data_IF_156618523352
#
_entry.id   IF_156618523352
#
_cell.length_a   1.000
_cell.length_b   1.000
_cell.length_c   1.000
_cell.angle_alpha   90.00
_cell.angle_beta   90.00
_cell.angle_gamma   90.00
#
_symmetry.space_group_name_H-M   'P 1'
#
loop_
_entity.id
_entity.type
_entity.pdbx_description
1 polymer ?
#
# COMPACT_ATOMS: atom_id res chain seq x y z
N UNK A 1 26.79 -10.23 9.80
CA UNK A 1 25.47 -10.54 10.29
C UNK A 1 25.14 -9.17 10.61
N UNK A 2 24.22 -8.22 9.52
CA UNK A 2 23.92 -7.37 9.56
C UNK A 2 22.95 -6.51 10.73
N UNK A 3 23.51 -6.28 12.20
CA UNK A 3 22.87 -6.20 13.12
C UNK A 3 21.63 -4.90 12.53
N UNK A 4 20.24 -5.02 12.61
CA UNK A 4 19.30 -3.79 12.08
C UNK A 4 19.20 -3.13 13.14
N UNK A 5 20.09 -1.82 13.53
CA UNK A 5 20.35 -0.58 14.31
C UNK A 5 19.05 0.36 14.18
N UNK A 6 18.21 0.77 12.97
CA UNK A 6 17.34 1.43 12.94
C UNK A 6 15.94 0.92 12.96
N UNK A 7 15.01 1.31 13.61
CA UNK A 7 13.85 1.15 14.07
C UNK A 7 13.10 1.07 12.52
N UNK A 8 12.30 0.19 12.18
CA UNK A 8 11.90 -0.03 10.57
C UNK A 8 10.06 1.18 11.03
N UNK A 9 9.59 1.80 10.14
CA UNK A 9 8.74 2.55 10.35
C UNK A 9 7.63 2.18 10.91
N UNK A 10 7.12 3.16 11.64
CA UNK A 10 6.23 2.53 12.46
C UNK A 10 4.48 2.07 11.66
N UNK A 11 3.72 1.33 12.02
CA UNK A 11 3.45 0.34 10.58
C UNK A 11 1.86 1.00 10.92
N UNK A 12 1.46 2.44 11.80
CA UNK A 12 0.58 3.39 11.96
C UNK A 12 0.57 4.25 10.93
N UNK A 13 1.85 4.43 10.64
CA UNK A 13 1.97 5.91 10.32
C UNK A 13 2.38 5.55 8.66
N UNK A 14 3.08 3.81 8.31
CA UNK A 14 2.63 3.48 6.76
C UNK A 14 1.12 3.15 6.70
N UNK A 15 0.46 3.41 7.20
CA UNK A 15 -1.12 2.47 7.06
C UNK A 15 -1.79 4.54 6.60
N UNK A 16 -1.16 5.20 7.65
CA UNK A 16 -2.22 6.67 7.35
C UNK A 16 -1.55 7.46 6.15
N UNK A 17 0.03 7.37 5.90
CA UNK A 17 -0.16 7.30 4.62
C UNK A 17 -0.74 7.24 2.97
N UNK A 18 -0.93 5.59 3.92
CA UNK A 18 -1.06 4.68 2.64
C UNK A 18 -2.49 5.11 2.17
N UNK A 19 -3.61 5.20 3.30
CA UNK A 19 -4.48 5.33 3.47
C UNK A 19 -4.80 7.15 2.66
N UNK A 20 -3.79 7.88 2.31
CA UNK A 20 -4.13 9.56 2.00
C UNK A 20 -3.38 9.89 0.88
N UNK A 21 -2.73 8.91 0.36
CA UNK A 21 -1.99 9.16 -0.98
C UNK A 21 -1.59 7.60 -1.65
N UNK A 22 -2.11 7.09 -2.53
CA UNK A 22 -1.47 5.88 -3.16
C UNK A 22 -0.31 6.11 -3.52
N UNK A 23 0.68 4.74 -2.86
CA UNK A 23 2.15 4.42 -3.33
C UNK A 23 2.85 5.03 -2.16
N UNK A 24 2.45 6.05 -1.33
CA UNK A 24 3.24 6.32 -0.49
C UNK A 24 3.77 5.75 1.00
N UNK A 25 3.04 4.72 1.38
CA UNK A 25 3.27 3.31 2.27
C UNK A 25 4.23 3.06 1.45
N UNK A 26 4.35 2.20 0.27
CA UNK A 26 5.21 1.69 -0.03
C UNK A 26 6.65 2.19 -0.33
N UNK A 27 6.60 3.36 -0.43
CA UNK A 27 7.74 4.44 0.18
C UNK A 27 8.69 4.64 1.06
N UNK A 28 7.33 5.15 2.02
CA UNK A 28 8.11 4.74 3.67
C UNK A 28 8.50 3.15 3.73
N UNK A 29 7.79 2.13 3.44
CA UNK A 29 8.68 0.96 3.62
C UNK A 29 9.68 0.68 2.40
N UNK A 30 10.57 1.97 1.76
CA UNK A 30 11.52 1.80 1.08
C UNK A 30 11.49 0.89 -0.52
N UNK A 31 10.35 0.74 -0.49
CA UNK A 31 9.99 -0.20 -1.79
C UNK A 31 9.17 0.74 -2.86
N UNK A 32 9.82 1.86 -2.90
CA UNK A 32 9.65 2.90 -4.39
C UNK A 32 8.67 2.13 -5.51
N UNK A 33 9.51 1.38 -6.03
CA UNK A 33 8.50 0.69 -7.67
C UNK A 33 7.74 -0.24 -7.37
N UNK A 34 7.28 -0.36 -5.84
CA UNK A 34 6.26 -1.26 -5.98
C UNK A 34 4.76 -0.61 -5.74
N UNK A 35 5.51 0.95 -5.11
CA UNK A 35 4.10 1.78 -5.05
C UNK A 35 4.22 2.13 -6.27
N UNK A 36 4.91 2.55 -7.55
CA UNK A 36 4.45 2.64 -8.70
C UNK A 36 3.63 1.75 -9.63
N UNK A 37 4.08 0.73 -8.89
CA UNK A 37 3.37 -0.56 -10.00
C UNK A 37 2.05 -0.60 -9.19
N UNK A 38 1.58 -0.12 -8.35
CA UNK A 38 0.30 -0.06 -7.68
C UNK A 38 -0.61 1.02 -7.91
N UNK A 39 -0.07 2.07 -8.18
CA UNK A 39 -0.49 3.20 -9.12
C UNK A 39 -0.39 3.56 -10.42
N UNK A 40 0.26 2.30 -11.30
CA UNK A 40 -0.30 2.12 -12.83
C UNK A 40 -1.54 1.20 -12.67
N UNK A 41 -1.61 0.65 -11.73
CA UNK A 41 -2.71 -0.50 -12.00
C UNK A 41 -3.69 0.49 -10.98
N UNK A 42 -3.88 1.19 -10.82
CA UNK A 42 -4.90 2.02 -10.11
C UNK A 42 -5.48 2.87 -11.08
N UNK A 43 -4.84 3.01 -11.75
CA UNK A 43 -4.99 4.15 -13.11
C UNK A 43 -5.45 3.33 -14.29
N UNK A 44 -4.88 2.08 -14.44
CA UNK A 44 -5.31 1.25 -15.65
C UNK A 44 -6.48 0.82 -15.24
N UNK A 45 -6.55 0.31 -13.86
CA UNK A 45 -7.53 -0.43 -13.99
C UNK A 45 -9.25 0.49 -13.36
N UNK A 46 -9.08 1.43 -12.59
CA UNK A 46 -9.57 2.68 -12.71
C UNK A 46 -10.17 3.47 -13.87
N UNK A 47 -9.20 3.42 -14.69
CA UNK A 47 -9.44 4.19 -16.00
C UNK A 47 -10.85 2.88 -17.50
N UNK A 48 -9.89 1.58 -17.16
CA UNK A 48 -10.38 0.39 -17.74
C UNK A 48 -12.41 0.69 -16.95
N UNK A 49 -12.40 0.42 -16.09
CA UNK A 49 -13.96 0.40 -15.18
C UNK A 49 -14.55 1.53 -15.30
N UNK A 50 -14.13 2.75 -15.33
CA UNK A 50 -14.87 3.78 -16.23
C UNK A 50 -14.99 3.82 -17.21
N UNK A 51 -14.18 3.15 -18.38
CA UNK A 51 -14.67 3.29 -19.65
C UNK A 51 -15.46 2.00 -20.56
N UNK A 52 -15.51 0.79 -19.59
CA UNK A 52 -16.68 0.05 -19.62
C UNK A 52 -17.69 -0.18 -18.70
N UNK A 53 -17.77 0.79 -17.78
CA UNK A 53 -18.94 0.97 -17.09
C UNK A 53 -19.98 1.38 -18.26
N UNK A 54 -21.47 0.72 -17.78
CA UNK A 54 -22.72 1.13 -18.23
C UNK A 54 -23.22 2.51 -17.97
N UNK A 55 -23.78 3.53 -18.27
CA UNK A 55 -23.93 4.75 -18.05
C UNK A 55 -24.56 4.99 -16.96
N UNK A 56 -25.45 4.16 -16.59
CA UNK A 56 -26.74 3.86 -15.29
C UNK A 56 -25.55 3.45 -14.08
N UNK A 57 -24.52 3.20 -13.83
CA UNK A 57 -23.45 2.64 -12.88
C UNK A 57 -22.83 3.70 -12.50
N UNK A 58 -23.71 3.52 -10.90
CA UNK A 58 -23.00 4.79 -9.74
C UNK A 58 -21.12 5.03 -10.08
N UNK A 59 -20.57 6.15 -9.69
CA UNK A 59 -19.26 6.63 -9.94
C UNK A 59 -18.02 5.47 -9.23
N UNK A 60 -19.09 4.87 -8.03
CA UNK A 60 -18.10 4.24 -7.27
C UNK A 60 -17.95 2.59 -8.28
N UNK A 61 -19.12 2.25 -8.79
CA UNK A 61 -18.83 1.05 -9.33
C UNK A 61 -18.16 1.49 -10.95
N UNK A 62 -18.31 2.47 -11.52
CA UNK A 62 -17.23 3.04 -12.51
C UNK A 62 -15.79 3.00 -12.31
N UNK A 63 -15.50 3.23 -10.95
CA UNK A 63 -13.85 3.68 -10.23
C UNK A 63 -13.80 2.05 -9.95
N UNK A 64 -14.67 0.88 -9.78
CA UNK A 64 -14.28 -0.02 -8.81
C UNK A 64 -12.98 -0.79 -9.24
N UNK A 65 -12.20 -1.07 -10.00
CA UNK A 65 -11.08 -1.31 -10.44
C UNK A 65 -9.88 -0.60 -10.09
N UNK A 66 -9.94 0.69 -9.79
CA UNK A 66 -8.74 1.57 -9.16
C UNK A 66 -9.04 1.76 -7.63
N UNK A 67 -10.11 1.60 -6.83
CA UNK A 67 -10.28 1.48 -5.89
C UNK A 67 -10.20 0.09 -5.13
N UNK A 68 -10.02 -1.08 -6.04
CA UNK A 68 -10.11 -2.34 -5.23
C UNK A 68 -8.64 -2.28 -5.50
N UNK A 69 -7.78 -1.96 -6.73
CA UNK A 69 -6.17 -2.30 -6.28
C UNK A 69 -5.94 -0.89 -5.39
N UNK A 70 -6.44 -0.02 -4.91
CA UNK A 70 -5.85 1.27 -4.24
C UNK A 70 -6.42 0.50 -2.60
N UNK A 71 -6.98 -0.61 -2.33
CA UNK A 71 -7.45 -0.81 -0.86
C UNK A 71 -6.34 -2.37 -0.88
N UNK A 72 -5.95 -2.47 -2.03
CA UNK A 72 -4.93 -3.84 -2.12
C UNK A 72 -3.74 -3.01 -1.59
N UNK A 73 -3.50 -1.91 -1.98
CA UNK A 73 -1.94 -1.28 -2.07
C UNK A 73 -1.60 -0.76 -0.51
N UNK A 74 -3.22 -0.18 0.42
CA UNK A 74 -3.61 0.27 1.58
C UNK A 74 -2.71 -1.39 2.79
N UNK A 75 -3.57 -2.38 2.59
CA UNK A 75 -3.61 -3.61 2.91
C UNK A 75 -2.03 -4.23 2.83
N UNK A 76 -1.18 -3.97 1.57
CA UNK A 76 -0.09 -4.36 1.38
C UNK A 76 0.93 -3.59 2.22
N UNK A 77 1.08 -2.25 2.35
CA UNK A 77 1.63 -1.33 2.81
C UNK A 77 1.80 -1.56 4.40
N UNK A 78 0.60 -1.87 4.77
CA UNK A 78 0.57 -2.13 6.52
C UNK A 78 1.15 -3.41 6.79
N UNK A 79 0.30 -3.96 6.24
CA UNK A 79 0.89 -5.93 6.33
C UNK A 79 2.35 -5.88 5.82
N UNK A 80 3.11 -5.10 5.50
CA UNK A 80 4.96 -5.07 5.02
C UNK A 80 5.16 -4.52 6.28
N UNK A 81 4.78 -3.16 6.52
CA UNK A 81 5.23 -2.31 8.25
C UNK A 81 5.28 -3.41 9.09
N UNK A 82 4.14 -3.87 9.28
CA UNK A 82 3.96 -4.62 10.57
C UNK A 82 4.80 -6.02 10.86
N UNK A 83 4.47 -6.64 9.68
CA UNK A 83 5.85 -8.05 9.74
C UNK A 83 7.38 -7.42 10.04
N UNK A 84 7.83 -6.18 9.75
CA UNK A 84 8.88 -5.85 9.69
C UNK A 84 9.22 -5.29 11.45
N UNK A 85 8.56 -4.56 11.79
CA UNK A 85 8.13 -3.99 13.00
C UNK A 85 7.91 -5.56 13.78
N UNK A 86 7.31 -6.36 13.62
CA UNK A 86 7.38 -7.54 14.60
C UNK A 86 8.63 -8.49 14.60
N UNK A 87 9.07 -8.46 13.74
CA UNK A 87 10.69 -9.36 13.90
C UNK A 87 11.38 -8.51 14.32
N UNK A 88 11.66 -7.09 14.07
CA UNK A 88 12.33 -6.28 15.00
C UNK A 88 12.62 -6.53 16.30
N UNK A 89 11.20 -6.38 16.39
CA UNK A 89 10.87 -6.32 17.93
C UNK A 89 11.33 -7.96 18.82
N UNK A 90 10.73 -9.13 17.74
CA UNK A 90 11.92 -9.74 18.72
C UNK A 90 12.94 -9.94 18.12
N UNK A 91 13.65 -9.90 17.30
CA UNK A 91 15.39 -9.83 17.43
C UNK A 91 15.74 -8.76 18.86
N UNK A 92 15.38 -7.79 19.29
CA UNK A 92 15.68 -6.98 20.45
C UNK A 92 15.40 -7.86 21.62
N UNK A 93 14.20 -8.93 21.57
CA UNK A 93 13.93 -9.33 23.13
C UNK A 93 14.99 -10.70 23.19
N UNK A 94 15.58 -10.91 21.93
CA UNK A 94 16.57 -12.22 22.34
C UNK A 94 17.74 -12.24 22.69
N UNK A 95 17.95 -10.55 22.16
CA UNK A 95 19.41 -9.53 22.16
C UNK A 95 19.67 -9.37 23.31
#
# INVERSE_FOLDING_TARGET
>A
MNIVTRPPANPYLVLLAAIVLPGSGQVMNRQPVRGLIFLFFILLLGGYTLQTAAPDVSIVGKLAGGLFVYAMAIFDAYKTARVRHAVWAATRRTA
#
